data_IF_115061933440
#
_entry.id   IF_115061933440
#
_cell.length_a   1.000
_cell.length_b   1.000
_cell.length_c   1.000
_cell.angle_alpha   90.00
_cell.angle_beta   90.00
_cell.angle_gamma   90.00
#
_symmetry.space_group_name_H-M   'P 1'
#
loop_
_entity.id
_entity.type
_entity.pdbx_description
1 polymer ?
#
# COMPACT_ATOMS: atom_id res chain seq x y z
N UNK A 1 -37.24 -16.65 34.13
CA UNK A 1 -36.01 -16.42 33.41
C UNK A 1 -35.13 -15.34 34.11
N UNK A 2 -34.01 -16.07 34.20
CA UNK A 2 -32.97 -14.39 35.10
C UNK A 2 -32.09 -13.81 33.76
N UNK A 3 -32.08 -12.70 34.32
CA UNK A 3 -31.48 -11.81 33.43
C UNK A 3 -29.97 -12.58 32.97
N UNK A 4 -29.87 -12.63 31.71
CA UNK A 4 -27.97 -12.87 31.20
C UNK A 4 -27.09 -11.22 31.87
N UNK A 5 -25.72 -12.07 32.47
CA UNK A 5 -25.22 -11.08 33.27
C UNK A 5 -24.37 -9.98 31.61
N UNK A 6 -24.81 -8.80 31.97
CA UNK A 6 -24.43 -8.08 30.84
C UNK A 6 -22.91 -8.23 30.73
N UNK A 7 -22.35 -8.91 29.58
CA UNK A 7 -20.74 -9.29 29.43
C UNK A 7 -19.94 -7.88 29.30
N UNK A 8 -19.28 -7.79 30.45
CA UNK A 8 -18.12 -6.72 30.46
C UNK A 8 -17.72 -6.34 29.31
N UNK A 9 -18.33 -4.95 29.59
CA UNK A 9 -18.05 -3.65 28.38
C UNK A 9 -16.04 -3.91 27.44
N UNK A 10 -16.34 -3.92 25.97
CA UNK A 10 -14.98 -3.92 25.73
C UNK A 10 -13.76 -2.83 26.40
N UNK A 11 -13.30 -3.20 27.26
CA UNK A 11 -12.03 -2.18 27.68
C UNK A 11 -11.49 -1.66 26.66
N UNK A 12 -11.56 -0.47 26.71
CA UNK A 12 -10.25 0.37 26.88
C UNK A 12 -9.64 -0.26 25.42
N UNK A 13 -10.24 0.18 23.90
CA UNK A 13 -9.85 0.07 22.60
C UNK A 13 -9.22 1.81 22.61
N UNK A 14 -8.22 2.02 22.79
CA UNK A 14 -7.44 3.54 23.08
C UNK A 14 -7.91 3.52 20.88
N UNK A 15 -8.49 4.38 20.87
CA UNK A 15 -8.72 5.31 19.60
C UNK A 15 -7.12 5.83 19.24
N UNK A 16 -6.41 4.77 18.47
CA UNK A 16 -5.21 5.44 18.13
C UNK A 16 -5.42 6.78 17.19
N UNK A 17 -5.03 7.83 17.60
CA UNK A 17 -4.69 9.20 16.99
C UNK A 17 -3.91 8.83 16.03
N UNK A 18 -4.20 9.40 14.86
CA UNK A 18 -3.00 10.15 13.53
C UNK A 18 -2.86 11.19 13.51
N UNK A 19 -2.16 11.97 13.28
CA UNK A 19 -1.80 13.51 13.53
C UNK A 19 -2.22 13.87 11.85
N UNK A 20 -1.74 12.96 10.90
CA UNK A 20 -1.60 13.32 9.39
C UNK A 20 -2.12 12.13 8.94
N UNK A 21 -3.17 11.49 8.13
CA UNK A 21 -3.26 10.43 7.00
C UNK A 21 -3.56 10.64 6.09
N UNK A 22 -2.53 10.19 4.79
CA UNK A 22 -2.53 10.16 3.38
C UNK A 22 -3.56 9.19 2.62
N UNK A 23 -4.36 9.58 1.82
CA UNK A 23 -4.80 8.78 1.17
C UNK A 23 -5.01 8.43 -0.71
N UNK A 24 -4.41 7.17 -0.92
CA UNK A 24 -3.77 7.55 -2.24
C UNK A 24 -5.50 6.31 -2.96
N UNK A 25 -6.00 7.32 -3.86
CA UNK A 25 -6.83 6.76 -4.48
C UNK A 25 -6.73 5.72 -5.64
N UNK A 26 -7.59 4.91 -6.45
CA UNK A 26 -7.24 4.03 -8.00
C UNK A 26 -7.32 4.90 -8.74
N UNK A 27 -7.32 3.76 -9.96
CA UNK A 27 -6.73 4.86 -11.09
C UNK A 27 -5.88 3.79 -11.90
N UNK A 28 -5.19 2.82 -11.78
CA UNK A 28 -3.91 2.26 -12.72
C UNK A 28 -2.96 2.78 -12.29
N UNK A 29 -2.51 2.81 -13.57
CA UNK A 29 -0.50 3.22 -13.14
C UNK A 29 -0.81 4.96 -13.68
N UNK A 30 -1.94 5.44 -14.18
CA UNK A 30 -1.94 6.89 -14.13
C UNK A 30 -2.12 7.55 -12.32
N UNK A 31 -2.61 6.90 -11.65
CA UNK A 31 -2.69 7.28 -10.21
C UNK A 31 -1.50 7.01 -9.67
N UNK A 32 -0.81 5.68 -10.14
CA UNK A 32 0.84 5.68 -9.59
C UNK A 32 1.55 6.85 -9.82
N UNK A 33 1.54 7.15 -11.13
CA UNK A 33 2.24 8.53 -11.86
C UNK A 33 1.73 9.33 -11.15
N UNK A 34 0.68 9.70 -11.04
CA UNK A 34 -0.08 10.80 -10.50
C UNK A 34 0.58 10.97 -8.47
N UNK A 35 0.07 9.78 -7.81
CA UNK A 35 0.88 9.94 -6.60
C UNK A 35 2.13 10.05 -5.88
N UNK A 36 3.04 9.54 -7.27
CA UNK A 36 4.18 9.53 -7.11
C UNK A 36 4.28 11.16 -7.32
N UNK A 37 4.47 12.03 -8.02
CA UNK A 37 4.43 13.63 -8.22
C UNK A 37 3.82 13.92 -6.75
N UNK A 38 2.89 13.62 -6.44
CA UNK A 38 2.50 13.77 -5.41
C UNK A 38 2.87 13.93 -4.06
N UNK A 39 3.92 12.47 -3.49
CA UNK A 39 4.81 12.34 -2.92
C UNK A 39 6.32 12.95 -3.05
N UNK A 40 6.68 13.27 -4.29
CA UNK A 40 7.86 14.57 -4.31
C UNK A 40 7.58 15.75 -3.76
N UNK A 41 6.27 15.75 -4.19
CA UNK A 41 5.77 17.01 -3.35
C UNK A 41 5.83 17.11 -2.08
N UNK A 42 4.84 16.74 -1.42
CA UNK A 42 5.09 16.38 0.02
C UNK A 42 6.78 16.10 0.80
N UNK A 43 7.44 15.39 -0.04
CA UNK A 43 8.98 15.36 0.77
C UNK A 43 9.87 16.93 0.68
N UNK A 44 9.14 17.19 -0.61
CA UNK A 44 9.86 18.53 -0.52
C UNK A 44 9.41 19.91 0.10
N UNK A 45 8.17 19.58 0.57
CA UNK A 45 7.52 20.46 1.70
C UNK A 45 7.95 19.80 3.24
N UNK A 46 8.97 18.90 3.40
CA UNK A 46 8.80 18.11 4.78
C UNK A 46 7.49 17.60 5.40
N UNK A 47 6.80 17.30 4.78
CA UNK A 47 5.50 16.73 4.83
C UNK A 47 5.64 15.27 4.82
N UNK A 48 6.05 15.03 4.36
CA UNK A 48 6.07 12.91 4.17
C UNK A 48 6.71 12.54 5.24
N UNK A 49 7.86 13.00 6.39
CA UNK A 49 8.14 12.61 7.38
C UNK A 49 6.87 12.67 8.39
N UNK A 50 5.93 13.34 8.21
CA UNK A 50 5.25 13.88 9.23
C UNK A 50 3.60 12.99 9.19
N UNK A 51 3.63 11.95 8.24
CA UNK A 51 2.71 10.75 7.73
C UNK A 51 2.72 10.00 8.59
N UNK A 52 1.75 9.78 9.00
CA UNK A 52 0.70 8.85 10.26
C UNK A 52 0.62 7.55 9.67
N UNK A 53 -0.27 7.83 8.78
CA UNK A 53 -0.81 6.47 8.32
C UNK A 53 -1.15 6.85 6.69
N UNK A 54 -1.04 5.59 6.13
CA UNK A 54 -1.28 5.73 4.42
C UNK A 54 -2.51 4.56 4.17
N UNK A 55 -3.36 5.28 3.98
CA UNK A 55 -4.67 4.23 2.97
C UNK A 55 -4.39 4.23 1.54
N UNK A 56 -4.70 2.81 0.97
CA UNK A 56 -4.61 3.08 -0.66
C UNK A 56 -5.52 1.81 -0.97
N UNK A 57 -5.93 2.16 -2.60
CA UNK A 57 -6.36 1.11 -3.32
C UNK A 57 -5.92 0.94 -4.89
N UNK A 58 -5.99 -0.02 -5.57
CA UNK A 58 -5.61 -0.64 -6.61
C UNK A 58 -4.28 0.26 -7.28
N UNK A 59 -4.09 1.16 -8.11
CA UNK A 59 -2.84 2.13 -8.69
C UNK A 59 -2.56 2.60 -7.16
N UNK A 60 -2.50 3.43 -6.73
CA UNK A 60 -2.70 3.98 -5.42
C UNK A 60 -1.90 2.70 -4.42
N UNK A 61 -1.96 1.84 -4.12
CA UNK A 61 -1.77 0.75 -3.57
C UNK A 61 -0.33 0.81 -4.07
N UNK A 62 -0.11 0.79 -5.43
CA UNK A 62 1.46 0.33 -5.70
C UNK A 62 2.20 1.35 -5.84
N UNK A 63 2.02 2.16 -4.96
CA UNK A 63 2.43 3.81 -5.18
C UNK A 63 3.16 3.95 -3.70
N UNK A 64 1.79 3.17 -2.69
CA UNK A 64 1.81 2.90 -1.44
C UNK A 64 2.69 1.88 -0.99
N UNK A 65 2.37 0.90 -1.76
CA UNK A 65 3.39 -0.58 -1.30
C UNK A 65 4.93 -0.20 -1.66
N UNK A 66 5.60 0.29 -2.70
CA UNK A 66 6.54 0.53 -2.81
C UNK A 66 7.32 1.95 -1.69
N UNK A 67 6.58 2.46 -1.37
CA UNK A 67 6.67 3.45 0.09
C UNK A 67 7.45 2.62 1.00
N UNK A 68 6.15 1.90 1.38
CA UNK A 68 6.11 0.91 2.45
C UNK A 68 7.50 0.36 2.55
N UNK A 69 7.78 -0.07 1.66
CA UNK A 69 9.04 -1.45 1.77
C UNK A 69 10.53 -0.50 1.56
N UNK A 70 10.46 0.56 1.15
CA UNK A 70 11.55 1.52 1.19
C UNK A 70 11.92 2.43 2.36
N UNK A 71 10.60 2.83 2.87
CA UNK A 71 10.33 4.04 4.37
C UNK A 71 11.60 3.84 5.26
N UNK A 72 11.92 2.52 5.78
CA UNK A 72 12.96 2.52 6.31
C UNK A 72 14.36 2.65 6.27
N UNK A 73 14.38 2.83 4.53
CA UNK A 73 15.77 2.90 4.02
C UNK A 73 15.96 4.59 3.51
N UNK A 74 14.59 5.40 3.84
CA UNK A 74 14.65 6.98 3.62
C UNK A 74 15.41 7.47 4.66
N UNK A 75 16.35 8.36 4.42
CA UNK A 75 17.15 9.60 5.37
C UNK A 75 16.73 10.93 5.43
N UNK A 76 16.43 11.05 6.61
CA UNK A 76 15.61 12.25 6.35
C UNK A 76 16.71 13.61 6.98
N UNK A 77 16.37 14.98 6.51
CA UNK A 77 17.21 16.19 7.04
C UNK A 77 16.20 17.22 6.99
N UNK A 78 16.03 17.67 7.97
CA UNK A 78 15.34 18.86 7.85
C UNK A 78 13.81 19.10 7.00
N UNK A 79 13.36 16.97 7.86
CA UNK A 79 11.97 17.09 7.22
C UNK A 79 12.14 16.39 5.88
N UNK A 80 13.03 16.54 5.16
CA UNK A 80 12.94 16.39 3.80
C UNK A 80 13.63 14.80 3.34
N UNK A 81 13.61 13.76 3.07
CA UNK A 81 14.38 12.54 2.62
C UNK A 81 15.30 12.53 1.33
N UNK A 82 16.54 12.76 2.10
CA UNK A 82 17.39 13.12 0.72
C UNK A 82 17.70 12.26 -0.54
N UNK A 83 17.04 10.93 -0.16
CA UNK A 83 17.54 10.11 -1.00
C UNK A 83 16.07 9.30 -1.12
N UNK A 84 15.18 10.16 -1.45
CA UNK A 84 13.80 10.05 -1.69
C UNK A 84 13.81 9.65 -3.37
N UNK A 85 14.29 10.32 -4.16
CA UNK A 85 14.58 10.73 -5.85
C UNK A 85 15.22 9.24 -6.18
N UNK A 86 15.97 8.89 -5.65
CA UNK A 86 17.09 7.85 -6.36
C UNK A 86 16.10 6.34 -5.80
N UNK A 87 15.76 5.94 -4.58
CA UNK A 87 15.09 5.25 -3.95
C UNK A 87 13.90 5.14 -4.24
N UNK A 88 12.76 6.10 -4.58
CA UNK A 88 11.57 5.87 -5.03
C UNK A 88 10.65 6.73 -6.52
N UNK A 89 11.72 7.74 -6.97
CA UNK A 89 10.57 8.33 -8.01
C UNK A 89 11.57 7.37 -9.53
N UNK A 90 12.63 7.02 -9.21
CA UNK A 90 13.29 6.06 -9.97
C UNK A 90 12.92 5.12 -10.44
N UNK A 91 12.44 4.47 -9.09
CA UNK A 91 12.14 3.19 -9.37
C UNK A 91 10.59 3.00 -9.69
N UNK A 92 9.96 4.04 -9.15
CA UNK A 92 8.08 3.88 -9.79
C UNK A 92 8.59 4.27 -11.50
N UNK A 93 9.24 5.42 -12.08
CA UNK A 93 9.42 5.68 -13.22
C UNK A 93 10.40 4.94 -13.96
N UNK A 94 10.78 3.57 -13.79
CA UNK A 94 11.77 2.39 -14.21
C UNK A 94 10.15 1.44 -14.36
N UNK A 95 9.46 0.92 -13.20
CA UNK A 95 8.06 0.51 -13.41
C UNK A 95 7.12 0.46 -14.21
N UNK A 96 7.30 2.00 -14.24
CA UNK A 96 6.03 2.44 -15.62
C UNK A 96 6.54 2.14 -16.29
N UNK A 97 7.49 2.07 -17.09
CA UNK A 97 8.02 1.34 -18.55
C UNK A 97 7.58 -0.08 -18.60
N UNK A 98 8.03 -0.85 -17.76
CA UNK A 98 7.45 -2.17 -18.10
C UNK A 98 6.06 -2.62 -18.19
N UNK A 99 5.10 -1.68 -18.18
CA UNK A 99 3.77 -1.51 -18.54
C UNK A 99 3.35 -1.01 -19.91
N UNK A 100 4.59 -0.15 -20.35
CA UNK A 100 4.58 0.22 -21.93
C UNK A 100 4.91 -0.95 -22.86
N UNK A 101 5.50 -2.08 -22.71
CA UNK A 101 5.64 -3.46 -22.93
C UNK A 101 4.80 -4.46 -23.06
N UNK A 102 3.24 -3.81 -23.15
CA UNK A 102 2.11 -3.93 -22.79
C UNK A 102 1.44 -5.76 -23.67
N UNK A 103 2.58 -6.63 -24.61
CA UNK A 103 1.64 -7.24 -25.30
C UNK A 103 2.06 -8.48 -24.16
N UNK A 104 2.65 -8.52 -23.31
CA UNK A 104 3.16 -9.78 -22.50
C UNK A 104 2.20 -9.91 -21.35
N UNK A 105 1.96 -8.94 -20.65
CA UNK A 105 0.76 -9.02 -19.79
C UNK A 105 0.04 -9.33 -20.05
N UNK A 106 -1.04 -8.44 -21.52
CA UNK A 106 -2.38 -8.96 -22.16
C UNK A 106 -1.98 -10.87 -22.28
N UNK A 107 -0.95 -11.25 -22.55
CA UNK A 107 -1.32 -12.81 -22.90
C UNK A 107 -1.51 -13.46 -21.18
N UNK A 108 -0.75 -13.10 -20.75
CA UNK A 108 -1.12 -14.05 -19.20
C UNK A 108 -2.33 -14.08 -19.24
N UNK A 109 -3.73 -13.00 -19.37
CA UNK A 109 -4.57 -12.99 -19.23
C UNK A 109 -5.07 -14.38 -20.15
N UNK A 110 -4.68 -14.86 -20.81
CA UNK A 110 -5.24 -15.92 -21.80
C UNK A 110 -4.40 -17.41 -21.15
N UNK A 111 -3.45 -17.46 -20.05
CA UNK A 111 -2.58 -18.48 -20.09
C UNK A 111 -3.80 -19.38 -18.86
N UNK A 112 -3.85 -20.72 -19.63
CA UNK A 112 -4.98 -21.40 -18.54
C UNK A 112 -4.42 -22.03 -17.48
N UNK A 113 -2.77 -21.95 -17.34
CA UNK A 113 -2.09 -22.23 -16.01
C UNK A 113 -1.57 -21.91 -14.74
N UNK A 114 -1.88 -20.15 -15.16
CA UNK A 114 -1.53 -18.92 -14.30
C UNK A 114 -2.89 -17.93 -14.09
N UNK A 115 -3.12 -17.72 -12.90
CA UNK A 115 -4.29 -16.60 -12.71
C UNK A 115 -3.85 -14.72 -12.93
N UNK A 116 -4.53 -14.33 -13.34
CA UNK A 116 -4.04 -12.68 -13.35
C UNK A 116 -3.14 -12.14 -12.89
N UNK A 117 -3.67 -12.71 -11.71
CA UNK A 117 -3.53 -11.98 -10.28
C UNK A 117 -1.67 -12.07 -10.05
N UNK A 118 -1.76 -13.78 -9.94
CA UNK A 118 0.10 -14.24 -10.10
C UNK A 118 0.62 -13.62 -10.86
N UNK A 119 0.30 -13.84 -12.43
CA UNK A 119 1.31 -12.77 -13.44
C UNK A 119 1.48 -11.11 -13.04
N UNK A 120 0.69 -10.58 -12.22
CA UNK A 120 0.61 -8.85 -11.89
C UNK A 120 1.37 -9.15 -10.45
N UNK A 121 1.51 -10.09 -9.81
CA UNK A 121 2.12 -10.25 -8.35
C UNK A 121 4.11 -10.64 -8.78
N UNK A 122 4.01 -11.65 -9.84
CA UNK A 122 5.58 -11.86 -10.02
C UNK A 122 5.89 -10.62 -11.19
N UNK A 123 5.26 -9.94 -11.40
CA UNK A 123 6.05 -8.70 -12.15
C UNK A 123 6.09 -7.32 -11.55
N UNK A 124 5.71 -7.55 -10.63
CA UNK A 124 5.64 -6.29 -9.11
C UNK A 124 6.85 -6.91 -8.63
N UNK A 125 7.10 -8.47 -7.79
CA UNK A 125 8.11 -8.92 -7.25
C UNK A 125 9.72 -8.71 -8.45
N UNK A 126 9.62 -8.80 -9.40
CA UNK A 126 10.56 -8.75 -10.17
C UNK A 126 11.10 -7.40 -10.49
N UNK A 127 10.28 -6.43 -11.27
CA UNK A 127 10.43 -5.17 -11.53
C UNK A 127 10.29 -3.78 -10.31
N UNK A 128 9.33 -4.05 -9.76
CA UNK A 128 9.01 -3.15 -7.81
C UNK A 128 9.83 -3.17 -7.16
N UNK A 129 10.09 -4.48 -6.92
CA UNK A 129 10.86 -5.01 -6.06
C UNK A 129 12.27 -5.97 -5.72
N UNK A 130 12.94 -5.72 -7.00
CA UNK A 130 13.84 -6.35 -7.26
C UNK A 130 14.29 -8.16 -6.67
N UNK A 131 13.27 -8.49 -7.00
CA UNK A 131 12.65 -10.21 -6.91
C UNK A 131 12.72 -10.69 -5.72
N UNK A 132 12.40 -9.41 -4.77
CA UNK A 132 11.78 -9.14 -3.41
C UNK A 132 10.53 -9.73 -2.90
N UNK A 133 10.18 -10.36 -2.05
CA UNK A 133 8.57 -10.88 -1.60
C UNK A 133 8.49 -10.17 -0.39
N UNK A 134 7.92 -8.69 -0.18
CA UNK A 134 7.71 -8.14 0.67
C UNK A 134 6.63 -8.75 1.80
N UNK A 135 6.63 -8.86 3.03
CA UNK A 135 5.50 -9.36 3.32
C UNK A 135 5.05 -8.37 4.25
N UNK A 136 3.84 -8.33 4.80
CA UNK A 136 2.67 -7.23 5.36
C UNK A 136 3.47 -6.96 6.53
N UNK A 137 3.87 -8.41 7.75
CA UNK A 137 4.43 -8.09 9.05
C UNK A 137 5.73 -7.49 8.93
N UNK A 138 6.71 -7.30 7.67
CA UNK A 138 8.18 -6.66 7.49
C UNK A 138 7.67 -5.08 7.24
N UNK A 139 6.34 -4.52 7.25
CA UNK A 139 6.30 -2.72 7.12
C UNK A 139 6.53 -2.54 8.44
N UNK A 140 7.18 -0.97 7.85
CA UNK A 140 7.57 -0.33 9.17
C UNK A 140 5.55 0.18 10.31
N UNK A 141 5.70 -0.38 11.49
CA UNK A 141 5.04 0.81 12.39
C UNK A 141 4.01 1.95 11.90
N UNK A 142 5.33 2.87 11.40
CA UNK A 142 4.91 3.89 11.53
C UNK A 142 5.26 5.05 10.43
N UNK A 143 4.94 5.23 9.54
CA UNK A 143 3.43 5.27 9.04
C UNK A 143 2.91 3.85 8.90
N UNK A 144 1.73 4.01 9.26
CA UNK A 144 0.56 2.67 9.25
C UNK A 144 0.30 2.67 7.81
N UNK A 145 0.39 1.44 6.87
CA UNK A 145 0.27 1.51 5.85
C UNK A 145 -1.28 0.81 5.71
N UNK A 146 -2.59 0.45 5.45
CA UNK A 146 -3.66 0.31 5.27
C UNK A 146 -3.93 0.27 3.41
N UNK A 147 -3.81 -1.39 2.92
CA UNK A 147 -4.34 -1.66 1.41
C UNK A 147 -5.65 -2.14 1.45
N UNK A 148 -6.63 -1.33 0.59
CA UNK A 148 -7.88 -1.31 1.01
C UNK A 148 -8.07 -2.51 -0.26
N UNK A 149 -8.95 -3.23 -0.45
CA UNK A 149 -9.87 -4.10 -1.57
C UNK A 149 -11.19 -4.25 -1.33
N UNK A 150 -12.05 -4.91 -2.19
CA UNK A 150 -13.39 -5.05 -1.90
C UNK A 150 -13.38 -6.93 -1.55
N UNK A 151 -14.04 -7.59 -0.72
CA UNK A 151 -14.33 -8.89 -0.70
C UNK A 151 -15.36 -9.31 -1.11
N UNK A 152 -15.23 -9.75 -2.29
CA UNK A 152 -16.25 -10.57 -3.48
C UNK A 152 -17.63 -11.25 -2.62
N UNK A 153 -17.07 -12.08 -1.88
CA UNK A 153 -18.05 -12.73 -0.87
C UNK A 153 -18.93 -11.61 -0.37
N UNK A 154 -18.79 -10.97 0.28
CA UNK A 154 -19.82 -10.14 1.54
C UNK A 154 -20.00 -8.54 0.88
N UNK A 155 -19.17 -8.01 -0.07
CA UNK A 155 -19.41 -6.67 -0.63
C UNK A 155 -18.46 -5.44 0.13
N UNK A 156 -18.28 -6.02 1.15
CA UNK A 156 -17.49 -5.00 1.94
C UNK A 156 -15.91 -4.78 1.89
N UNK A 157 -15.61 -3.64 2.34
CA UNK A 157 -14.41 -2.92 2.67
C UNK A 157 -13.12 -4.20 3.35
N UNK A 158 -12.12 -4.20 2.32
CA UNK A 158 -11.44 -5.89 3.18
C UNK A 158 -10.04 -4.82 3.18
N UNK A 159 -9.33 -4.59 4.12
CA UNK A 159 -8.07 -4.24 4.57
C UNK A 159 -7.19 -5.32 4.86
N UNK A 160 -5.99 -4.57 4.57
CA UNK A 160 -4.74 -5.49 4.68
C UNK A 160 -3.91 -4.66 4.84
N UNK A 161 -3.08 -5.05 6.70
CA UNK A 161 -1.86 -4.40 6.58
C UNK A 161 -1.00 -5.31 7.79
N UNK A 162 0.00 -4.42 8.16
CA UNK A 162 1.23 -5.17 9.12
C UNK A 162 0.29 -5.86 10.44
N UNK A 163 -0.96 -4.86 10.76
CA UNK A 163 -1.03 -5.22 12.04
C UNK A 163 -2.85 -6.53 11.86
N UNK A 164 -3.22 -6.45 11.16
CA UNK A 164 -4.80 -7.43 10.57
C UNK A 164 -4.86 -7.78 9.01
N UNK A 165 -5.79 -8.54 9.19
CA UNK A 165 -6.13 -8.62 7.42
C UNK A 165 -7.81 -8.92 7.82
N UNK A 166 -8.55 -7.81 7.21
CA UNK A 166 -9.70 -8.12 8.03
C UNK A 166 -10.51 -7.43 7.02
N UNK A 167 -12.38 -8.26 6.82
CA UNK A 167 -13.26 -6.91 6.58
C UNK A 167 -14.14 -7.51 8.28
N UNK A 168 -15.43 -6.28 8.20
CA UNK A 168 -15.90 -6.38 9.59
C UNK A 168 -17.13 -6.79 9.36
N UNK A 169 -17.06 -8.08 8.44
CA UNK A 169 -17.99 -9.14 8.34
C UNK A 169 -17.06 -10.35 8.59
N UNK A 170 -16.08 -10.47 8.45
CA UNK A 170 -15.05 -11.58 7.83
C UNK A 170 -13.33 -11.14 8.54
N UNK A 171 -13.36 -11.63 9.97
CA UNK A 171 -11.67 -11.13 10.54
C UNK A 171 -12.34 -10.80 12.41
#
# INVERSE_FOLDING_TARGET
MEPIPAGSSPADDKVEHYELGLCLSGGGYRAMLFHAGVLCRLNEAGLLQKIDMVSSVSGGSIAAGLLAVLWPRLSFADGVATNFRELYVEKILAFSQVFLDAPSILKGVFNPFSSAAREVATCYERHLFDGKVPTLKSLTRRPWFVFCSSNLSTGSLFRMSNRYIADYRIG
#
